data_IF_714707140028
#
_entry.id   IF_714707140028
#
_cell.length_a   1.000
_cell.length_b   1.000
_cell.length_c   1.000
_cell.angle_alpha   90.00
_cell.angle_beta   90.00
_cell.angle_gamma   90.00
#
_symmetry.space_group_name_H-M   'P 1'
#
loop_
_entity.id
_entity.type
_entity.pdbx_description
1 polymer ?
#
# COMPACT_ATOMS: atom_id res chain seq x y z
N UNK A 1 10.26 7.46 -13.54
CA UNK A 1 9.96 5.92 -14.21
C UNK A 1 9.76 5.22 -15.32
N UNK A 2 10.22 3.95 -15.51
CA UNK A 2 10.82 3.26 -16.63
C UNK A 2 10.05 2.16 -16.00
N UNK A 3 9.88 1.21 -17.28
CA UNK A 3 9.82 -0.62 -17.19
C UNK A 3 11.21 -1.21 -18.04
N UNK A 4 11.63 -1.76 -17.19
CA UNK A 4 12.48 -3.17 -17.43
C UNK A 4 11.54 -4.21 -17.58
N UNK A 5 11.88 -4.59 -18.76
CA UNK A 5 11.25 -5.92 -19.34
C UNK A 5 12.01 -7.33 -19.05
N UNK A 6 12.00 -7.71 -18.90
CA UNK A 6 12.43 -9.35 -18.37
C UNK A 6 13.31 -10.19 -19.84
N UNK A 7 13.46 -10.58 -20.10
CA UNK A 7 14.33 -11.44 -21.48
C UNK A 7 13.98 -12.89 -21.26
N UNK A 8 14.00 -13.97 -19.88
CA UNK A 8 13.99 -14.90 -19.23
C UNK A 8 12.42 -15.75 -19.27
N UNK A 9 11.27 -14.60 -18.95
CA UNK A 9 10.28 -14.58 -19.24
C UNK A 9 9.44 -13.49 -19.81
N UNK A 10 8.26 -13.59 -19.77
CA UNK A 10 7.09 -13.11 -19.99
C UNK A 10 6.74 -11.84 -18.88
N UNK A 11 7.75 -11.21 -18.11
CA UNK A 11 7.47 -10.26 -17.15
C UNK A 11 8.00 -8.80 -17.36
N UNK A 12 7.94 -8.07 -16.49
CA UNK A 12 8.31 -6.88 -16.45
C UNK A 12 8.22 -6.42 -14.99
N UNK A 13 9.30 -5.20 -14.92
CA UNK A 13 9.30 -4.17 -13.40
C UNK A 13 8.97 -2.75 -13.82
N UNK A 14 8.08 -2.23 -13.36
CA UNK A 14 7.96 -0.60 -13.11
C UNK A 14 8.98 -0.42 -12.04
N UNK A 15 9.76 0.20 -12.47
CA UNK A 15 10.81 1.39 -11.16
C UNK A 15 10.62 2.98 -11.34
N UNK A 16 10.26 3.06 -10.24
CA UNK A 16 9.95 4.53 -10.36
C UNK A 16 11.06 5.45 -10.21
N UNK A 17 11.89 5.40 -9.81
CA UNK A 17 13.22 6.10 -9.90
C UNK A 17 14.37 5.42 -10.40
N UNK A 18 14.98 6.00 -10.71
CA UNK A 18 16.60 5.04 -11.69
C UNK A 18 17.90 5.04 -10.30
N UNK A 19 18.74 4.51 -11.29
CA UNK A 19 19.95 4.35 -10.23
C UNK A 19 20.28 3.96 -8.44
N UNK A 20 18.60 3.87 -8.05
CA UNK A 20 18.56 3.41 -6.33
C UNK A 20 18.32 2.29 -6.34
N UNK A 21 18.58 1.15 -5.27
CA UNK A 21 18.02 0.23 -4.53
C UNK A 21 16.63 0.31 -4.31
N UNK A 22 15.67 -1.06 -4.24
CA UNK A 22 14.15 -0.63 -4.60
C UNK A 22 13.34 -1.89 -3.76
N UNK A 23 12.20 -1.68 -3.15
CA UNK A 23 11.21 -2.30 -2.34
C UNK A 23 9.68 -2.46 -3.42
N UNK A 24 9.34 -3.23 -2.89
CA UNK A 24 7.86 -3.24 -3.90
C UNK A 24 7.42 -4.79 -3.94
N UNK A 25 6.66 -4.84 -4.24
CA UNK A 25 5.25 -6.52 -4.72
C UNK A 25 5.92 -7.08 -5.86
N UNK A 26 5.97 -8.43 -5.66
CA UNK A 26 5.54 -9.17 -7.33
C UNK A 26 3.89 -9.83 -7.73
N UNK A 27 3.53 -9.52 -8.51
CA UNK A 27 2.27 -10.28 -9.18
C UNK A 27 2.03 -10.99 -9.85
N UNK A 28 1.73 -12.13 -10.26
CA UNK A 28 0.94 -13.34 -11.32
C UNK A 28 -0.03 -13.58 -11.60
N UNK A 29 -0.29 -13.42 -12.72
CA UNK A 29 -1.73 -13.72 -13.58
C UNK A 29 -1.42 -14.02 -15.03
N UNK A 30 -2.59 -14.36 -15.44
CA UNK A 30 -2.73 -14.11 -16.82
C UNK A 30 -2.13 -13.04 -18.10
N UNK A 31 -2.40 -11.93 -17.27
CA UNK A 31 -2.29 -10.62 -17.39
C UNK A 31 -1.99 -9.68 -16.35
N UNK A 32 -0.93 -9.18 -16.25
CA UNK A 32 -0.40 -7.98 -15.21
C UNK A 32 -0.58 -6.58 -16.11
N UNK A 33 -1.38 -5.55 -15.50
CA UNK A 33 -0.91 -4.33 -16.56
C UNK A 33 0.14 -3.41 -16.20
N UNK A 34 0.96 -3.10 -17.08
CA UNK A 34 1.99 -1.97 -16.69
C UNK A 34 1.43 -0.53 -15.56
N UNK A 35 -0.09 -0.56 -16.29
CA UNK A 35 -0.49 0.62 -15.28
C UNK A 35 -0.30 0.79 -14.26
N UNK A 36 -1.43 -0.32 -13.74
CA UNK A 36 -1.19 -0.63 -12.13
C UNK A 36 -0.29 -1.05 -11.23
N UNK A 37 1.07 -1.79 -11.90
CA UNK A 37 2.40 -2.24 -11.53
C UNK A 37 3.31 -0.29 -11.13
N UNK A 38 2.72 0.78 -12.20
CA UNK A 38 3.75 2.63 -11.98
C UNK A 38 2.89 2.94 -11.26
N UNK A 39 1.33 2.87 -11.12
CA UNK A 39 1.03 3.35 -9.40
C UNK A 39 1.21 2.85 -8.10
N UNK A 40 1.37 1.41 -8.13
CA UNK A 40 2.35 0.68 -7.00
C UNK A 40 3.51 0.93 -6.44
N UNK A 41 4.22 1.02 -7.74
CA UNK A 41 6.01 1.68 -7.68
C UNK A 41 6.17 2.98 -7.18
N UNK A 42 5.39 4.11 -7.47
CA UNK A 42 5.10 5.41 -7.02
C UNK A 42 4.41 5.28 -5.54
N UNK A 43 3.49 4.45 -4.94
CA UNK A 43 2.73 4.52 -3.84
C UNK A 43 4.10 4.54 -2.75
N UNK A 44 5.06 3.04 -3.50
CA UNK A 44 5.89 2.53 -2.42
C UNK A 44 7.15 3.51 -2.19
N UNK A 45 7.61 4.38 -3.18
CA UNK A 45 8.55 5.14 -2.86
C UNK A 45 7.85 6.69 -1.96
N UNK A 46 6.72 6.59 -2.45
CA UNK A 46 6.15 7.62 -1.61
C UNK A 46 6.34 7.10 0.17
N UNK A 47 6.07 5.82 0.55
CA UNK A 47 6.45 4.79 2.04
C UNK A 47 7.65 5.09 1.96
N UNK A 48 8.55 4.98 1.19
CA UNK A 48 10.35 5.17 1.42
C UNK A 48 10.72 6.33 1.64
N UNK A 49 10.18 7.35 1.14
CA UNK A 49 10.40 8.79 1.35
C UNK A 49 9.79 9.22 2.69
N UNK A 50 8.64 8.81 2.97
CA UNK A 50 8.11 8.88 4.64
C UNK A 50 9.19 8.18 5.54
N UNK A 51 9.85 7.06 4.99
CA UNK A 51 10.76 6.03 6.00
C UNK A 51 12.13 7.61 5.68
N UNK A 52 12.10 8.37 4.95
CA UNK A 52 13.41 9.19 4.76
C UNK A 52 14.73 7.83 3.98
N UNK A 53 14.18 7.20 3.34
CA UNK A 53 15.17 6.19 2.67
C UNK A 53 14.89 6.71 0.84
N UNK A 54 16.21 6.70 0.45
CA UNK A 54 17.03 7.26 -0.51
C UNK A 54 17.24 6.21 -1.77
N UNK A 55 15.54 5.49 -2.11
CA UNK A 55 15.26 4.32 -2.19
C UNK A 55 14.25 4.41 -3.28
N UNK A 56 14.12 3.53 -4.25
CA UNK A 56 12.73 3.59 -5.13
C UNK A 56 11.66 2.84 -5.32
N UNK A 57 10.68 2.92 -4.90
CA UNK A 57 9.67 1.83 -5.36
C UNK A 57 9.86 1.10 -6.51
N UNK A 58 9.20 -0.04 -6.54
CA UNK A 58 9.11 -1.03 -7.86
C UNK A 58 7.61 -1.91 -7.71
N UNK A 59 7.73 -2.17 -8.91
CA UNK A 59 6.25 -3.36 -9.09
C UNK A 59 6.62 -4.22 -9.88
N UNK A 60 6.44 -5.91 -9.86
CA UNK A 60 6.67 -6.78 -11.14
C UNK A 60 5.59 -7.22 -11.16
N UNK A 61 5.40 -7.09 -12.72
CA UNK A 61 4.25 -7.85 -12.88
C UNK A 61 4.68 -9.34 -13.94
N UNK A 62 4.21 -10.59 -13.21
CA UNK A 62 4.75 -11.85 -14.24
C UNK A 62 3.22 -12.32 -14.75
N UNK A 63 3.30 -12.62 -16.34
CA UNK A 63 2.70 -13.02 -17.04
C UNK A 63 2.82 -14.71 -16.67
N UNK A 64 1.69 -15.34 -17.14
CA UNK A 64 2.00 -16.67 -16.79
C UNK A 64 0.45 -17.76 -16.71
N UNK A 65 0.24 -18.45 -17.25
CA UNK A 65 -1.02 -19.47 -16.86
C UNK A 65 -0.81 -20.52 -15.79
N UNK A 66 -1.58 -20.77 -14.82
CA UNK A 66 -1.63 -21.60 -14.36
C UNK A 66 -0.01 -23.14 -14.18
N UNK A 67 -0.75 -23.55 -15.61
CA UNK A 67 0.52 -24.22 -15.34
C UNK A 67 2.22 -23.93 -16.02
N UNK A 68 2.41 -22.60 -16.87
CA UNK A 68 3.70 -22.26 -16.84
C UNK A 68 4.02 -21.75 -15.10
N UNK A 69 3.56 -21.73 -14.39
CA UNK A 69 3.44 -20.33 -13.16
C UNK A 69 5.08 -20.59 -12.27
N UNK A 70 5.47 -22.02 -12.25
CA UNK A 70 6.76 -22.47 -11.25
C UNK A 70 7.81 -21.88 -12.24
N UNK A 71 7.79 -22.13 -13.29
CA UNK A 71 8.93 -21.94 -14.61
C UNK A 71 9.23 -20.39 -14.90
N UNK A 72 8.08 -19.68 -14.83
CA UNK A 72 8.17 -18.72 -14.98
C UNK A 72 8.47 -17.41 -13.61
N UNK A 73 8.28 -18.31 -12.08
CA UNK A 73 8.78 -17.50 -11.31
C UNK A 73 9.79 -17.89 -11.39
N UNK A 74 10.24 -18.76 -11.27
CA UNK A 74 11.97 -19.43 -11.23
C UNK A 74 13.18 -18.81 -12.00
N UNK A 75 12.17 -18.31 -13.59
CA UNK A 75 12.89 -17.68 -14.11
C UNK A 75 13.22 -16.45 -13.62
N UNK A 76 11.66 -15.13 -13.47
CA UNK A 76 11.59 -14.26 -13.15
C UNK A 76 12.75 -13.63 -11.95
N UNK A 77 12.61 -14.84 -10.48
CA UNK A 77 13.76 -14.43 -9.76
C UNK A 77 15.34 -14.69 -9.83
N UNK A 78 15.91 -15.53 -11.00
CA UNK A 78 17.14 -15.66 -11.26
C UNK A 78 17.06 -14.32 -11.78
N UNK A 79 16.29 -14.28 -13.07
CA UNK A 79 17.13 -12.85 -13.81
C UNK A 79 17.47 -11.33 -13.15
N UNK A 80 16.36 -10.82 -11.92
CA UNK A 80 16.19 -9.89 -10.84
C UNK A 80 16.75 -9.92 -10.22
N UNK A 81 17.21 -11.59 -9.62
CA UNK A 81 18.53 -11.67 -8.52
C UNK A 81 20.23 -11.08 -9.27
N UNK A 82 20.25 -11.29 -10.81
CA UNK A 82 21.59 -11.18 -11.41
C UNK A 82 21.98 -9.44 -11.99
N UNK A 83 20.04 -8.45 -11.59
CA UNK A 83 20.91 -7.13 -11.72
C UNK A 83 21.46 -6.40 -10.55
N UNK A 84 21.53 -6.92 -9.99
CA UNK A 84 22.90 -6.22 -8.84
C UNK A 84 22.27 -4.93 -8.11
N UNK A 85 20.99 -4.79 -8.93
CA UNK A 85 20.36 -3.55 -8.65
C UNK A 85 19.93 -3.28 -7.40
N UNK A 86 20.00 -4.23 -6.61
CA UNK A 86 19.78 -4.00 -4.65
C UNK A 86 18.34 -4.42 -4.98
N UNK A 87 17.20 -5.16 -5.73
CA UNK A 87 15.83 -4.53 -5.58
C UNK A 87 15.04 -6.48 -4.67
N UNK A 88 14.06 -5.81 -3.73
CA UNK A 88 13.42 -6.27 -2.97
C UNK A 88 12.03 -6.54 -3.47
N UNK A 89 11.54 -7.61 -3.20
CA UNK A 89 10.36 -7.89 -3.65
C UNK A 89 9.54 -8.79 -2.74
N UNK A 90 8.32 -8.12 -1.88
CA UNK A 90 6.92 -8.72 -1.41
C UNK A 90 6.33 -10.00 -2.25
N UNK A 91 5.94 -10.91 -2.06
CA UNK A 91 5.01 -11.78 -2.47
C UNK A 91 3.52 -11.27 -2.48
N UNK A 92 2.71 -10.86 -3.73
CA UNK A 92 1.83 -10.58 -3.65
C UNK A 92 0.45 -11.38 -4.18
N UNK A 93 -0.34 -11.23 -5.20
CA UNK A 93 -1.59 -11.47 -5.60
C UNK A 93 -0.92 -12.86 -7.00
N UNK A 94 -0.97 -13.84 -6.61
CA UNK A 94 -0.49 -14.84 -7.84
C UNK A 94 1.03 -15.56 -7.25
N UNK A 95 1.86 -14.72 -6.29
CA UNK A 95 2.87 -15.10 -5.74
C UNK A 95 2.95 -15.64 -4.21
N UNK A 96 2.96 -17.11 -3.61
CA UNK A 96 3.28 -17.24 -2.36
C UNK A 96 4.72 -17.01 -1.91
N UNK A 97 4.35 -16.99 -0.42
CA UNK A 97 5.77 -17.08 0.06
C UNK A 97 7.02 -17.97 0.15
N UNK A 98 8.14 -17.61 -0.05
CA UNK A 98 9.24 -18.51 -0.56
C UNK A 98 9.21 -18.38 -2.00
N UNK A 99 8.64 -18.10 -2.78
CA UNK A 99 8.54 -18.12 -4.65
C UNK A 99 9.74 -17.18 -4.85
N UNK A 100 9.92 -15.93 -4.31
CA UNK A 100 11.06 -15.48 -4.91
C UNK A 100 12.25 -14.99 -4.59
N UNK A 101 12.95 -16.38 -4.09
CA UNK A 101 13.85 -16.66 -3.69
C UNK A 101 14.72 -15.76 -2.94
N UNK A 102 16.36 -15.32 -3.95
CA UNK A 102 17.08 -14.06 -3.31
C UNK A 102 16.78 -12.63 -3.70
N UNK A 103 15.51 -12.43 -3.99
CA UNK A 103 15.06 -11.25 -4.08
C UNK A 103 13.72 -10.80 -3.24
N UNK A 104 13.53 -11.98 -2.49
CA UNK A 104 12.11 -11.85 -1.82
C UNK A 104 12.47 -11.13 -0.20
N UNK A 105 11.51 -10.53 -0.39
CA UNK A 105 11.37 -8.94 1.07
C UNK A 105 10.23 -9.92 1.47
N UNK A 106 10.47 -9.95 3.14
CA UNK A 106 9.32 -10.42 3.91
C UNK A 106 7.93 -10.16 3.92
N UNK A 107 6.40 -10.13 3.50
CA UNK A 107 5.32 -9.72 3.66
C UNK A 107 4.81 -9.96 5.24
N UNK A 108 4.62 -9.30 6.35
CA UNK A 108 3.85 -9.34 7.11
C UNK A 108 2.65 -8.71 7.65
N UNK A 109 1.98 -9.56 7.71
CA UNK A 109 0.55 -8.90 7.78
C UNK A 109 0.10 -8.29 9.44
N UNK A 110 1.33 -8.70 10.28
CA UNK A 110 1.35 -8.19 11.58
C UNK A 110 1.79 -6.93 11.58
N UNK A 111 2.53 -6.66 10.46
CA UNK A 111 3.32 -5.58 10.48
C UNK A 111 2.03 -4.36 9.86
N UNK A 112 1.46 -5.00 8.97
CA UNK A 112 0.73 -4.00 8.04
C UNK A 112 -0.60 -3.93 9.46
N UNK A 113 -1.04 -4.61 9.83
CA UNK A 113 -1.99 -4.58 11.37
C UNK A 113 -1.56 -3.55 12.05
N UNK A 114 -0.19 -3.72 12.40
CA UNK A 114 0.04 -2.47 13.69
C UNK A 114 0.13 -1.05 12.82
N UNK A 115 0.31 -0.95 11.84
CA UNK A 115 0.22 0.13 11.25
C UNK A 115 -0.91 0.21 11.09
N UNK A 116 -1.91 0.02 10.12
CA UNK A 116 -3.51 0.09 9.74
C UNK A 116 -3.76 0.43 11.65
N UNK A 117 -3.50 -0.17 12.07
CA UNK A 117 -4.60 0.23 13.89
C UNK A 117 -3.65 1.57 14.54
N UNK A 118 -2.43 1.50 14.20
CA UNK A 118 -2.26 2.62 14.96
C UNK A 118 -2.65 4.27 14.30
N UNK A 119 -2.73 4.05 12.86
CA UNK A 119 -3.33 5.03 12.01
C UNK A 119 -4.41 5.44 12.36
N UNK A 120 -5.33 4.63 12.79
CA UNK A 120 -7.08 5.27 12.83
C UNK A 120 -7.14 5.35 13.62
N UNK A 121 -6.41 4.80 15.04
CA UNK A 121 -6.38 5.71 16.35
C UNK A 121 -5.13 6.73 16.12
N UNK A 122 -4.76 7.22 15.48
CA UNK A 122 -3.85 8.83 15.40
C UNK A 122 -5.43 9.50 14.89
N UNK A 123 -5.63 9.22 14.00
CA UNK A 123 -6.97 9.36 12.92
C UNK A 123 -8.06 9.75 13.86
N UNK A 124 -8.59 8.92 14.61
CA UNK A 124 -9.85 8.80 15.52
C UNK A 124 -10.08 8.60 16.89
N UNK A 125 -9.21 8.87 17.40
CA UNK A 125 -9.10 8.30 19.06
C UNK A 125 -10.08 7.58 19.86
N UNK A 126 -11.26 8.21 19.54
CA UNK A 126 -13.11 8.03 20.58
C UNK A 126 -13.27 6.71 19.28
N UNK A 127 -12.61 6.33 18.53
CA UNK A 127 -13.78 5.12 17.74
C UNK A 127 -13.60 4.11 18.72
N UNK A 128 -14.55 3.64 18.45
CA UNK A 128 -15.28 1.86 19.34
C UNK A 128 -15.65 0.78 18.29
N UNK A 129 -15.86 1.38 17.04
CA UNK A 129 -16.42 0.30 16.06
C UNK A 129 -15.63 0.40 14.81
N UNK A 130 -15.37 -1.15 14.36
CA UNK A 130 -14.83 -1.24 12.96
C UNK A 130 -15.51 -2.21 12.02
N UNK A 131 -15.28 -2.22 10.80
CA UNK A 131 -15.73 -3.00 9.70
C UNK A 131 -14.71 -3.10 8.80
N UNK A 132 -14.35 -4.39 7.82
CA UNK A 132 -13.67 -5.07 7.25
C UNK A 132 -14.09 -5.46 6.02
N UNK A 133 -13.25 -4.72 4.82
CA UNK A 133 -13.73 -5.28 3.28
C UNK A 133 -13.25 -6.78 2.86
N UNK A 134 -12.81 -7.54 4.29
CA UNK A 134 -12.41 -8.78 3.86
C UNK A 134 -10.97 -8.88 3.48
N UNK A 135 -10.10 -7.57 4.28
CA UNK A 135 -8.67 -7.54 4.07
C UNK A 135 -8.01 -7.63 5.42
N UNK A 136 -6.94 -7.61 5.69
CA UNK A 136 -6.30 -7.61 6.66
C UNK A 136 -5.82 -9.23 7.24
N UNK A 137 -7.12 -9.90 7.25
CA UNK A 137 -7.17 -10.95 7.62
C UNK A 137 -6.69 -11.23 9.21
N UNK A 138 -6.63 -12.50 9.92
CA UNK A 138 -6.47 -12.79 11.26
C UNK A 138 -5.90 -11.48 11.84
N UNK A 139 -4.27 -11.09 11.79
CA UNK A 139 -3.70 -9.91 12.35
C UNK A 139 -4.52 -8.65 12.28
N UNK A 140 -5.11 -8.50 11.54
CA UNK A 140 -5.92 -6.98 11.51
C UNK A 140 -6.86 -7.96 13.00
N UNK A 141 -7.78 -8.39 12.54
CA UNK A 141 -8.75 -8.40 13.85
C UNK A 141 -8.48 -8.39 14.99
N UNK A 142 -7.12 -9.04 15.41
CA UNK A 142 -6.32 -10.22 16.41
C UNK A 142 -5.82 -8.32 16.97
N UNK A 143 -5.31 -7.36 16.62
CA UNK A 143 -4.49 -5.88 16.51
C UNK A 143 -5.95 -4.96 16.99
N UNK A 144 -7.22 -5.19 15.97
CA UNK A 144 -8.69 -4.49 16.63
C UNK A 144 -9.18 -4.56 17.92
N UNK A 145 -8.92 -6.00 18.15
CA UNK A 145 -9.35 -6.47 19.51
C UNK A 145 -8.62 -6.23 20.75
N UNK A 146 -7.40 -6.16 20.80
CA UNK A 146 -6.14 -5.68 21.54
C UNK A 146 -6.46 -4.03 21.96
N UNK A 147 -7.01 -3.42 20.97
CA UNK A 147 -7.37 -1.98 21.01
C UNK A 147 -9.02 -1.73 21.87
N UNK A 148 -9.39 -2.88 22.07
CA UNK A 148 -10.86 -2.56 22.84
C UNK A 148 -11.91 -1.86 21.54
N UNK A 149 -11.75 -2.32 20.08
CA UNK A 149 -12.13 -1.86 19.08
C UNK A 149 -13.53 -3.36 18.81
N UNK A 150 -14.96 -2.61 18.71
CA UNK A 150 -16.02 -3.76 18.21
C UNK A 150 -15.67 -3.97 16.76
N UNK A 151 -15.10 -5.33 15.94
CA UNK A 151 -15.56 -5.37 14.73
C UNK A 151 -16.87 -6.12 14.35
N UNK A 152 -17.14 -5.57 13.75
CA UNK A 152 -18.73 -5.61 13.37
C UNK A 152 -18.98 -6.66 12.09
N UNK A 153 -19.29 -7.86 12.30
CA UNK A 153 -19.82 -8.55 11.29
C UNK A 153 -21.20 -7.96 10.38
N UNK A 154 -20.88 -7.81 9.21
CA UNK A 154 -21.66 -6.92 8.39
C UNK A 154 -21.88 -7.60 6.93
N UNK A 155 -23.12 -7.51 6.38
CA UNK A 155 -23.28 -8.08 5.10
C UNK A 155 -22.34 -7.41 3.75
N UNK A 156 -22.71 -6.03 4.43
CA UNK A 156 -22.05 -4.74 3.44
C UNK A 156 -20.67 -3.71 4.12
N UNK A 157 -19.30 -3.83 4.59
CA UNK A 157 -18.88 -3.00 4.71
C UNK A 157 -18.69 -1.79 4.39
N UNK A 158 -19.20 -1.53 3.01
CA UNK A 158 -19.12 -0.02 2.52
C UNK A 158 -20.31 0.67 2.93
N UNK A 159 -21.16 0.13 3.42
CA UNK A 159 -22.57 0.88 3.62
C UNK A 159 -22.69 0.93 5.42
N UNK A 160 -22.06 -0.19 5.87
CA UNK A 160 -22.38 -0.15 7.21
C UNK A 160 -22.00 1.09 7.75
N UNK A 161 -23.04 1.33 9.35
CA UNK A 161 -22.76 2.23 10.10
C UNK A 161 -21.12 1.57 11.20
N UNK A 162 -20.33 2.39 10.85
CA UNK A 162 -19.46 2.21 12.14
C UNK A 162 -18.48 3.38 12.03
N UNK A 163 -17.45 3.29 13.37
CA UNK A 163 -16.04 4.71 12.91
C UNK A 163 -15.04 4.72 11.92
N UNK A 164 -14.92 3.03 12.14
CA UNK A 164 -13.81 3.22 11.17
C UNK A 164 -13.56 1.73 9.79
N UNK A 165 -13.75 2.22 8.42
CA UNK A 165 -13.73 0.88 7.28
C UNK A 165 -12.07 0.90 7.28
N UNK A 166 -12.05 -0.36 7.46
CA UNK A 166 -10.14 -1.14 7.08
C UNK A 166 -10.59 -1.68 5.87
N UNK A 167 -9.81 -1.05 4.61
CA UNK A 167 -10.24 -1.57 3.41
C UNK A 167 -8.36 -1.81 2.51
N UNK A 168 -9.08 -2.57 1.67
CA UNK A 168 -8.05 -3.50 1.41
C UNK A 168 -7.91 -4.24 -0.09
N UNK A 169 -8.75 -4.82 -0.27
CA UNK A 169 -9.38 -6.23 -0.88
C UNK A 169 -8.60 -6.25 -2.66
N UNK A 170 -8.65 -4.64 -3.10
CA UNK A 170 -8.05 -4.60 -3.98
C UNK A 170 -8.02 -3.12 -4.46
N UNK A 171 -6.91 -2.60 -5.93
CA UNK A 171 -6.76 -1.42 -5.99
C UNK A 171 -8.11 -0.74 -6.36
N UNK A 172 -8.19 0.08 -5.92
CA UNK A 172 -9.56 1.13 -6.75
C UNK A 172 -11.03 0.33 -6.27
N UNK A 173 -10.44 -0.26 -4.77
CA UNK A 173 -11.86 -0.65 -4.10
C UNK A 173 -13.32 0.24 -3.60
N UNK A 174 -12.82 1.21 -3.21
CA UNK A 174 -13.80 2.12 -3.09
C UNK A 174 -13.56 3.55 -4.29
N UNK A 175 -14.40 3.33 -5.22
CA UNK A 175 -15.02 5.07 -6.03
C UNK A 175 -15.37 5.49 -5.90
N UNK A 176 -15.92 6.98 -5.99
CA UNK A 176 -16.15 8.35 -6.14
C UNK A 176 -17.98 7.38 -5.61
N UNK A 177 -18.82 6.60 -6.09
CA UNK A 177 -19.42 6.32 -5.95
C UNK A 177 -20.08 5.01 -4.55
N UNK A 178 -19.23 4.21 -4.34
CA UNK A 178 -18.57 3.78 -2.88
C UNK A 178 -18.73 5.27 -2.24
N UNK A 179 -17.44 6.14 -2.31
CA UNK A 179 -17.28 6.88 -1.58
C UNK A 179 -18.68 7.73 -1.07
N UNK A 180 -19.78 8.21 -1.73
CA UNK A 180 -20.84 8.87 -1.37
C UNK A 180 -21.52 7.89 -0.74
N UNK A 181 -21.57 6.59 -0.21
CA UNK A 181 -22.35 5.71 0.44
C UNK A 181 -21.74 5.12 1.94
N UNK A 182 -20.10 5.81 2.19
CA UNK A 182 -19.87 5.63 2.71
C UNK A 182 -20.40 5.61 4.17
N UNK A 183 -20.85 4.86 5.41
CA UNK A 183 -21.28 4.85 6.77
C UNK A 183 -20.29 5.11 8.15
N UNK A 184 -18.67 5.73 7.63
CA UNK A 184 -18.19 5.80 8.36
C UNK A 184 -17.11 7.61 8.66
N UNK A 185 -16.58 7.41 9.67
CA UNK A 185 -15.78 8.54 10.19
C UNK A 185 -14.74 8.69 9.08
N UNK A 186 -13.62 7.24 9.16
CA UNK A 186 -12.23 6.95 8.45
C UNK A 186 -12.57 6.04 7.56
N UNK A 187 -11.77 5.79 6.18
CA UNK A 187 -11.21 4.66 5.89
C UNK A 187 -9.43 4.65 5.91
N UNK A 188 -9.39 3.80 5.98
CA UNK A 188 -8.23 3.11 6.93
C UNK A 188 -7.39 1.84 5.61
N UNK A 189 -6.49 2.51 4.88
CA UNK A 189 -6.22 1.50 4.07
C UNK A 189 -5.20 0.19 4.53
N UNK A 190 -5.62 -1.02 4.32
CA UNK A 190 -4.93 -1.97 4.37
C UNK A 190 -3.93 -2.96 3.57
N UNK A 191 -3.93 -2.33 2.44
CA UNK A 191 -3.55 -2.62 0.82
C UNK A 191 -3.20 -1.55 0.47
N UNK A 192 -2.73 -2.08 -1.05
CA UNK A 192 -1.96 -0.85 -1.97
C UNK A 192 -3.55 -0.26 -2.97
N UNK A 193 -3.35 1.28 -2.30
CA UNK A 193 -4.34 2.19 -3.37
C UNK A 193 -5.88 1.84 -3.49
N UNK A 194 -6.63 1.41 -2.38
CA UNK A 194 -7.93 1.25 -2.14
C UNK A 194 -8.93 2.45 -2.86
N UNK A 195 -8.48 3.37 -2.78
CA UNK A 195 -9.01 4.78 -3.06
C UNK A 195 -8.55 5.14 -4.64
N UNK A 196 -9.65 5.30 -5.22
CA UNK A 196 -9.50 6.05 -6.16
C UNK A 196 -9.26 8.08 -6.16
N UNK A 197 -8.42 8.65 -7.01
CA UNK A 197 -8.66 9.75 -6.79
C UNK A 197 -9.63 10.76 -6.52
N UNK A 198 -11.03 10.60 -7.82
CA UNK A 198 -12.83 10.68 -6.99
C UNK A 198 -12.88 10.46 -6.00
N UNK A 199 -12.40 9.01 -5.67
CA UNK A 199 -13.09 8.80 -4.07
C UNK A 199 -12.21 9.54 -3.09
N UNK A 200 -11.30 9.97 -3.12
CA UNK A 200 -10.85 10.70 -1.95
C UNK A 200 -11.38 12.06 -2.03
N UNK A 201 -11.88 13.31 -3.31
CA UNK A 201 -12.63 14.33 -3.20
C UNK A 201 -13.88 13.79 -2.90
N UNK A 202 -14.15 12.96 -3.15
CA UNK A 202 -15.72 12.99 -2.67
C UNK A 202 -15.83 12.30 -1.00
N UNK A 203 -14.55 11.76 0.12
CA UNK A 203 -14.64 11.15 1.36
C UNK A 203 -14.74 12.76 1.91
N UNK A 204 -13.42 14.01 1.32
CA UNK A 204 -13.22 15.51 1.98
C UNK A 204 -14.56 15.95 1.82
N UNK A 205 -15.52 16.12 0.66
CA UNK A 205 -16.94 16.97 0.51
C UNK A 205 -17.61 16.00 1.55
N UNK A 206 -17.60 15.11 2.48
CA UNK A 206 -18.32 13.94 2.74
C UNK A 206 -17.97 14.06 4.75
N UNK A 207 -17.02 14.96 5.12
CA UNK A 207 -16.27 14.83 5.93
C UNK A 207 -15.87 13.81 6.66
N UNK A 208 -15.53 12.61 5.38
CA UNK A 208 -14.88 11.36 5.46
C UNK A 208 -13.05 11.60 5.56
N UNK A 209 -12.27 11.15 7.26
CA UNK A 209 -10.93 11.00 6.43
C UNK A 209 -11.08 9.37 6.20
N UNK A 210 -9.91 9.94 4.60
CA UNK A 210 -9.29 8.86 3.95
C UNK A 210 -7.64 9.14 4.01
N UNK A 211 -7.29 8.14 4.70
CA UNK A 211 -5.91 7.83 5.09
C UNK A 211 -5.12 7.82 4.20
N UNK A 212 -3.33 8.40 4.03
CA UNK A 212 -2.85 7.49 3.08
C UNK A 212 -2.34 5.88 3.28
N UNK A 213 -2.82 5.03 2.25
CA UNK A 213 -2.17 3.85 2.01
C UNK A 213 -0.63 3.72 2.35
N UNK A 214 0.32 4.02 1.49
CA UNK A 214 1.64 4.35 1.94
C UNK A 214 2.26 4.31 3.17
N UNK A 215 1.75 5.20 3.92
CA UNK A 215 1.95 5.31 5.42
C UNK A 215 1.01 4.08 6.05
N UNK A 216 0.08 3.92 6.03
CA UNK A 216 -0.91 2.84 6.71
C UNK A 216 -0.42 1.73 6.71
N UNK A 217 0.40 1.33 5.72
CA UNK A 217 0.47 -0.21 5.40
C UNK A 217 2.32 0.18 5.41
N UNK A 218 2.77 0.91 5.53
CA UNK A 218 4.68 0.94 5.54
C UNK A 218 5.41 -0.15 6.56
N UNK A 219 4.54 -1.05 7.62
CA UNK A 219 5.23 -1.64 8.71
C UNK A 219 5.97 -2.93 8.33
N UNK A 220 5.59 -3.48 7.11
CA UNK A 220 7.65 -4.19 6.53
C UNK A 220 7.89 -4.12 6.18
N UNK A 221 8.28 -2.37 5.55
CA UNK A 221 9.52 -1.89 5.31
C UNK A 221 9.99 -0.78 6.73
N UNK A 222 9.20 -0.80 8.02
CA UNK A 222 9.95 -0.97 8.96
C UNK A 222 10.54 -1.89 9.95
N UNK A 223 9.77 -3.17 10.01
CA UNK A 223 10.52 -3.95 10.55
C UNK A 223 10.57 -4.53 11.70
N UNK A 224 9.79 -3.91 12.33
CA UNK A 224 9.57 -3.90 13.71
C UNK A 224 8.02 -2.84 14.03
N UNK A 225 7.29 -3.70 15.06
CA UNK A 225 5.53 -3.48 15.03
C UNK A 225 5.59 -1.86 16.13
N UNK A 226 6.41 -1.87 17.05
CA UNK A 226 6.53 -1.01 18.27
C UNK A 226 7.14 0.56 17.38
N UNK A 227 7.97 0.31 16.32
CA UNK A 227 8.63 1.44 15.67
C UNK A 227 7.78 1.78 14.49
N UNK A 228 6.98 1.05 13.76
CA UNK A 228 5.71 0.94 12.84
C UNK A 228 4.23 1.91 13.56
N UNK A 229 4.07 1.48 14.67
CA UNK A 229 3.10 1.98 15.31
C UNK A 229 2.95 3.51 15.59
N UNK A 230 4.68 3.73 16.31
CA UNK A 230 5.04 4.90 16.57
C UNK A 230 5.14 6.24 15.61
N UNK A 231 5.83 5.51 14.16
CA UNK A 231 6.02 6.08 12.98
C UNK A 231 4.42 6.71 12.15
N UNK A 232 3.58 5.90 12.48
CA UNK A 232 2.60 5.98 11.14
C UNK A 232 1.38 6.83 12.47
N UNK A 233 1.56 6.87 14.02
CA UNK A 233 0.90 7.50 14.36
C UNK A 233 1.03 9.05 14.39
N UNK A 234 2.56 8.92 14.11
CA UNK A 234 3.01 10.59 14.39
C UNK A 234 2.56 11.24 12.72
N UNK A 235 2.76 10.95 11.78
CA UNK A 235 3.01 10.95 10.40
C UNK A 235 1.02 11.36 10.27
N UNK A 236 0.29 10.29 10.73
CA UNK A 236 -0.86 10.70 10.76
C UNK A 236 -1.77 11.78 11.62
N UNK A 237 -1.40 11.90 12.99
CA UNK A 237 -1.02 12.94 13.29
C UNK A 237 -0.41 14.27 13.37
N UNK A 238 -0.03 14.52 12.66
CA UNK A 238 0.70 15.43 11.55
C UNK A 238 -0.11 15.87 10.28
N UNK A 239 -1.00 15.04 9.27
CA UNK A 239 -1.26 15.29 8.10
C UNK A 239 -2.89 15.19 8.38
N UNK A 240 -3.54 14.35 9.39
CA UNK A 240 -5.06 14.32 9.58
C UNK A 240 -5.58 15.59 9.19
N UNK A 241 -5.18 16.97 9.95
CA UNK A 241 -5.68 18.36 9.73
C UNK A 241 -5.14 18.85 8.50
N UNK A 242 -5.18 18.58 7.81
CA UNK A 242 -4.41 18.98 6.62
C UNK A 242 -5.72 19.38 5.70
N UNK A 243 -5.69 20.88 5.36
CA UNK A 243 -6.99 21.45 4.60
C UNK A 243 -7.15 20.50 3.51
N UNK A 244 -6.46 20.03 2.48
CA UNK A 244 -6.73 19.33 1.24
C UNK A 244 -7.05 17.56 1.93
N UNK A 245 -6.79 17.22 3.12
CA UNK A 245 -7.20 16.17 3.31
C UNK A 245 -5.91 15.26 3.49
N UNK A 246 -5.59 14.08 4.63
CA UNK A 246 -4.37 13.36 5.11
C UNK A 246 -3.64 12.89 4.15
N UNK A 247 -4.19 12.45 2.88
CA UNK A 247 -3.34 11.89 1.33
C UNK A 247 -2.60 12.82 1.23
N UNK A 248 -3.00 14.21 0.86
CA UNK A 248 -2.52 15.31 0.30
C UNK A 248 -1.31 15.78 1.31
N UNK A 249 -1.23 15.90 2.88
CA UNK A 249 -0.39 16.20 3.34
C UNK A 249 0.49 15.28 3.09
N UNK A 250 0.47 13.86 3.31
CA UNK A 250 1.43 12.88 3.47
C UNK A 250 2.24 12.78 2.14
N UNK A 251 1.84 13.33 1.07
CA UNK A 251 2.22 13.42 0.06
C UNK A 251 3.58 14.46 -0.27
N UNK A 252 2.82 15.77 0.53
CA UNK A 252 3.89 16.72 0.76
C UNK A 252 4.97 16.04 1.50
N UNK A 253 4.59 16.33 2.75
CA UNK A 253 5.71 15.20 3.55
C UNK A 253 6.70 14.46 2.66
N UNK A 254 6.27 13.72 1.90
CA UNK A 254 7.05 12.77 1.40
C UNK A 254 7.82 13.50 0.06
N UNK A 255 7.17 14.23 -0.51
CA UNK A 255 7.77 15.25 -1.91
C UNK A 255 8.71 15.88 -1.01
N UNK A 256 8.64 16.84 0.22
CA UNK A 256 10.13 17.84 0.78
C UNK A 256 10.87 16.98 0.98
N UNK A 257 10.65 15.30 0.98
CA UNK A 257 12.48 14.42 1.34
C UNK A 257 12.21 14.25 0.49
N UNK A 258 11.74 13.99 -0.70
CA UNK A 258 12.28 13.58 -1.92
C UNK A 258 13.26 14.90 -2.74
N UNK A 259 12.56 15.95 -2.58
CA UNK A 259 13.31 17.18 -3.12
C UNK A 259 14.05 17.82 -2.35
N UNK A 260 14.80 16.84 -1.80
CA UNK A 260 16.23 16.82 -0.63
C UNK A 260 17.41 16.37 -1.55
N UNK A 261 17.13 15.29 -2.13
CA UNK A 261 17.94 14.63 -3.10
C UNK A 261 17.62 14.23 -4.71
N UNK A 262 16.48 14.76 -4.72
CA UNK A 262 16.32 14.42 -6.33
C UNK A 262 15.85 15.88 -7.11
N UNK A 263 17.08 15.49 -8.08
CA UNK A 263 16.70 17.39 -9.16
C UNK A 263 15.47 17.81 -9.50
N UNK A 264 14.28 16.88 -9.47
CA UNK A 264 13.16 16.62 -10.43
C UNK A 264 12.23 15.98 -9.38
N UNK A 265 11.23 16.07 -9.33
CA UNK A 265 10.19 15.22 -8.11
C UNK A 265 9.31 14.54 -9.57
N UNK A 266 9.29 12.68 -9.11
CA UNK A 266 8.44 12.21 -10.09
C UNK A 266 7.13 13.03 -10.98
N UNK A 267 6.82 12.62 -11.49
CA UNK A 267 5.34 13.11 -11.62
C UNK A 267 4.18 12.46 -11.85
N UNK A 268 3.14 12.90 -10.83
CA UNK A 268 2.23 12.51 -10.15
C UNK A 268 2.22 11.93 -8.53
N UNK A 269 0.81 11.94 -7.81
CA UNK A 269 1.09 11.21 -6.43
C UNK A 269 0.43 9.62 -6.29
N UNK A 270 0.80 9.57 -5.85
CA UNK A 270 0.25 7.82 -5.23
C UNK A 270 -1.02 7.73 -5.61
N UNK A 271 -2.02 7.79 -6.32
CA UNK A 271 -3.13 7.40 -6.45
C UNK A 271 -4.17 6.64 -7.82
N UNK A 272 -4.96 6.23 -7.28
CA UNK A 272 -5.24 4.72 -8.13
C UNK A 272 -6.31 6.17 -9.43
N UNK A 273 -5.82 6.51 -10.60
CA UNK A 273 -6.71 6.58 -11.69
C UNK A 273 -7.90 5.99 -11.53
#
# INVERSE_FOLDING_TARGET
>A
MFIRKLTTTDAFLAVDLADVSGHGVARLAPKVLQGGARDLARSVTYALAILERRETGISAGINSTPEGRAVALTAFAGEVAGWEAGYRLAAAKGVEAGELGAVEAPADAVLVAAGAVAAAIAAFPTAETAVVDGSGGQALTEALVDRGLSVLEVEDPFTAPADLLFAGVRVGAIDHRVADQLGVRVVVPTGPLPLTAKAIAHCQRNDILALPDFVTTCGPLVGDADRTRALVSEVVADVVGHGDGPIIGACERAEAFLTGWLGELPFGRPMAT
#
